data_IF_597769942517
#
_entry.id   IF_597769942517
#
_cell.length_a   1.000
_cell.length_b   1.000
_cell.length_c   1.000
_cell.angle_alpha   90.00
_cell.angle_beta   90.00
_cell.angle_gamma   90.00
#
_symmetry.space_group_name_H-M   'P 1'
#
loop_
_entity.id
_entity.type
_entity.pdbx_description
1 polymer ?
#
# COMPACT_ATOMS: atom_id res chain seq x y z
N UNK A 1 -35.09 11.31 54.09
CA UNK A 1 -34.33 11.99 52.57
C UNK A 1 -33.19 11.20 52.08
N UNK A 2 -32.60 10.32 52.69
CA UNK A 2 -31.70 9.62 52.37
C UNK A 2 -31.93 8.34 50.83
N UNK A 3 -33.07 8.37 50.62
CA UNK A 3 -33.36 7.34 49.34
C UNK A 3 -33.17 8.32 47.78
N UNK A 4 -33.31 9.59 48.33
CA UNK A 4 -32.89 10.22 47.13
C UNK A 4 -32.21 10.48 46.47
N UNK A 5 -31.10 10.78 47.55
CA UNK A 5 -29.38 10.60 46.88
C UNK A 5 -28.95 9.94 46.88
N UNK A 6 -29.19 8.19 46.99
CA UNK A 6 -29.13 7.22 46.70
C UNK A 6 -29.60 6.69 44.96
N UNK A 7 -30.86 7.41 44.67
CA UNK A 7 -31.28 7.65 43.42
C UNK A 7 -30.56 8.55 42.59
N UNK A 8 -29.78 9.41 42.90
CA UNK A 8 -28.85 10.57 42.13
C UNK A 8 -27.73 10.05 42.07
N UNK A 9 -27.09 9.13 43.05
CA UNK A 9 -25.74 8.55 43.36
C UNK A 9 -25.75 7.55 42.38
N UNK A 10 -26.69 6.65 42.16
CA UNK A 10 -26.62 5.43 41.25
C UNK A 10 -26.59 5.86 39.73
N UNK A 11 -27.64 7.58 39.58
CA UNK A 11 -27.79 7.86 38.19
C UNK A 11 -26.03 8.36 37.60
N UNK A 12 -25.66 8.79 38.88
CA UNK A 12 -24.14 9.68 38.49
C UNK A 12 -23.04 8.40 38.24
N UNK A 13 -23.12 7.32 38.59
CA UNK A 13 -22.37 6.13 38.50
C UNK A 13 -22.44 5.53 37.46
N UNK A 14 -24.10 5.50 36.48
CA UNK A 14 -23.96 4.93 35.70
C UNK A 14 -23.69 6.06 34.66
N UNK A 15 -23.93 7.30 34.01
CA UNK A 15 -22.97 8.16 33.54
C UNK A 15 -21.69 7.71 33.46
N UNK A 16 -21.25 7.99 34.50
CA UNK A 16 -19.62 7.81 34.53
C UNK A 16 -19.38 6.42 33.89
N UNK A 17 -20.04 5.33 34.08
CA UNK A 17 -19.59 3.98 33.59
C UNK A 17 -19.76 4.45 32.10
N UNK A 18 -21.07 5.33 31.80
CA UNK A 18 -21.49 5.40 29.82
C UNK A 18 -20.00 5.75 29.18
N UNK A 19 -19.51 6.64 30.47
CA UNK A 19 -18.46 7.77 29.77
C UNK A 19 -17.44 7.03 29.93
N UNK A 20 -16.89 6.02 30.50
CA UNK A 20 -15.54 4.98 30.31
C UNK A 20 -15.74 4.84 29.30
N UNK A 21 -16.73 3.68 29.01
CA UNK A 21 -17.19 2.62 27.66
C UNK A 21 -16.96 3.78 26.53
N UNK A 22 -17.41 4.67 26.32
CA UNK A 22 -17.59 5.85 25.32
C UNK A 22 -16.39 5.98 25.09
N UNK A 23 -15.15 6.26 26.16
CA UNK A 23 -13.82 6.95 25.65
C UNK A 23 -13.05 5.70 25.35
N UNK A 24 -13.63 4.56 26.12
CA UNK A 24 -13.00 2.89 25.59
C UNK A 24 -12.72 2.43 24.58
N UNK A 25 -14.28 3.06 24.08
CA UNK A 25 -14.54 2.09 22.45
C UNK A 25 -14.16 3.54 21.66
N UNK A 26 -13.84 4.62 21.61
CA UNK A 26 -12.98 6.15 21.39
C UNK A 26 -11.76 5.71 20.90
N UNK A 27 -10.96 5.62 21.88
CA UNK A 27 -9.24 5.13 22.05
C UNK A 27 -9.32 3.78 21.22
N UNK A 28 -10.06 2.41 21.34
CA UNK A 28 -10.32 1.62 20.97
C UNK A 28 -9.83 1.74 19.43
N UNK A 29 -10.98 2.31 18.71
CA UNK A 29 -11.20 2.77 17.32
C UNK A 29 -10.18 3.42 16.77
N UNK A 30 -9.60 4.27 17.29
CA UNK A 30 -8.46 5.26 17.05
C UNK A 30 -6.96 4.32 16.95
N UNK A 31 -6.57 3.36 17.95
CA UNK A 31 -5.61 2.60 18.19
C UNK A 31 -5.39 1.06 17.24
N UNK A 32 -7.01 0.84 16.75
CA UNK A 32 -7.30 -0.40 16.03
C UNK A 32 -8.08 0.28 14.58
N UNK A 33 -7.38 1.19 13.58
CA UNK A 33 -7.34 1.39 12.30
C UNK A 33 -8.19 0.29 11.58
N UNK A 34 -9.33 0.27 10.93
CA UNK A 34 -9.90 -1.03 10.16
C UNK A 34 -8.53 -1.40 8.91
N UNK A 35 -8.42 -2.30 9.32
CA UNK A 35 -7.55 -2.73 8.02
C UNK A 35 -8.09 -3.01 7.03
N UNK A 36 -6.90 -1.57 6.03
CA UNK A 36 -7.37 -1.84 4.66
C UNK A 36 -6.75 -2.35 3.21
N UNK A 37 -7.79 -3.63 3.65
CA UNK A 37 -7.60 -4.86 2.67
C UNK A 37 -7.61 -4.68 1.36
N UNK A 38 -6.48 -4.19 0.10
CA UNK A 38 -7.02 -4.55 -1.93
C UNK A 38 -7.78 -5.34 -1.40
N UNK A 39 -9.13 -5.01 -1.95
CA UNK A 39 -10.44 -5.89 -1.81
C UNK A 39 -10.99 -6.20 -3.54
N UNK A 40 -11.02 -4.94 -4.46
CA UNK A 40 -11.10 -5.08 -5.41
C UNK A 40 -10.02 -5.46 -6.82
N UNK A 41 -10.52 -6.21 -7.44
CA UNK A 41 -9.55 -7.14 -8.91
C UNK A 41 -9.61 -5.55 -9.56
N UNK A 42 -8.61 -4.74 -9.86
CA UNK A 42 -8.21 -4.00 -10.64
C UNK A 42 -7.38 -4.35 -11.52
N UNK A 43 -6.90 -4.25 -12.67
CA UNK A 43 -5.94 -4.16 -13.66
C UNK A 43 -5.56 -2.92 -14.52
N UNK A 44 -4.03 -2.49 -14.37
CA UNK A 44 -3.76 -1.30 -14.79
C UNK A 44 -2.32 -1.39 -15.58
N UNK A 45 -1.90 -0.95 -16.49
CA UNK A 45 -0.92 -0.75 -17.26
C UNK A 45 -0.39 0.78 -16.80
N UNK A 46 0.82 0.65 -17.01
CA UNK A 46 1.58 1.86 -17.05
C UNK A 46 3.03 1.65 -17.47
N UNK A 47 3.90 2.53 -17.93
CA UNK A 47 5.31 2.84 -17.89
C UNK A 47 6.18 3.51 -16.77
N UNK A 48 7.07 2.37 -16.51
CA UNK A 48 8.22 3.00 -15.77
C UNK A 48 9.68 3.17 -16.46
N UNK A 49 10.36 4.16 -16.15
CA UNK A 49 11.56 4.55 -16.70
C UNK A 49 12.91 5.23 -15.54
N UNK A 50 13.84 4.47 -16.08
CA UNK A 50 15.12 5.02 -14.97
C UNK A 50 15.91 5.61 -15.99
N UNK A 51 16.53 6.91 -15.27
CA UNK A 51 17.70 8.19 -16.19
C UNK A 51 18.36 7.69 -15.09
N UNK A 52 19.73 7.68 -15.75
CA UNK A 52 21.15 8.18 -15.02
C UNK A 52 21.50 9.45 -15.63
N UNK A 53 21.52 10.14 -14.65
CA UNK A 53 21.90 11.85 -15.55
C UNK A 53 23.99 11.66 -15.70
N UNK A 54 24.64 10.74 -15.05
CA UNK A 54 26.34 10.59 -15.46
C UNK A 54 26.07 10.21 -16.76
N UNK A 55 25.76 9.20 -17.21
CA UNK A 55 25.95 8.29 -18.32
C UNK A 55 25.02 8.38 -19.31
N UNK A 56 24.03 9.36 -19.05
CA UNK A 56 22.99 9.71 -20.30
C UNK A 56 22.30 8.39 -20.46
N UNK A 57 22.02 7.38 -19.88
CA UNK A 57 21.93 6.36 -19.97
C UNK A 57 20.39 6.10 -19.88
N UNK A 58 19.32 6.09 -20.36
CA UNK A 58 17.75 5.71 -20.01
C UNK A 58 17.36 4.23 -20.33
N UNK A 59 16.18 3.72 -19.13
CA UNK A 59 15.78 2.41 -19.47
C UNK A 59 14.08 2.30 -19.15
N UNK A 60 13.55 2.11 -19.62
CA UNK A 60 11.62 2.48 -20.08
C UNK A 60 11.58 0.50 -20.28
N UNK A 61 10.56 0.70 -19.29
CA UNK A 61 9.60 -0.90 -19.19
C UNK A 61 8.40 -0.55 -19.24
N UNK A 62 7.52 -1.52 -19.75
CA UNK A 62 6.19 -1.26 -19.84
C UNK A 62 5.69 -2.34 -18.24
N UNK A 63 4.79 -1.92 -17.60
CA UNK A 63 4.17 -2.43 -16.32
C UNK A 63 2.85 -3.32 -16.44
N UNK A 64 2.46 -4.00 -16.16
CA UNK A 64 1.30 -4.39 -16.19
C UNK A 64 1.14 -4.89 -14.57
N UNK A 65 -0.10 -4.93 -13.74
CA UNK A 65 -0.66 -5.30 -12.79
C UNK A 65 -1.93 -5.28 -12.44
N UNK A 66 -2.14 -6.36 -12.07
CA UNK A 66 -3.29 -7.22 -10.86
C UNK A 66 -3.77 -7.33 -10.26
N UNK A 67 -4.81 -6.40 -9.44
CA UNK A 67 -5.14 -7.55 -8.56
C UNK A 67 -5.89 -8.80 -8.40
N UNK A 68 -5.49 -9.62 -7.37
CA UNK A 68 -6.61 -10.52 -6.86
C UNK A 68 -6.37 -10.91 -6.08
N UNK A 69 -7.91 -11.42 -5.71
CA UNK A 69 -7.70 -12.06 -3.69
C UNK A 69 -6.52 -11.36 -3.04
N UNK A 70 -6.68 -9.87 -2.83
CA UNK A 70 -5.91 -9.07 -1.89
C UNK A 70 -4.49 -9.48 -2.17
N UNK A 71 -3.68 -9.64 -3.56
CA UNK A 71 -2.63 -9.71 -3.93
C UNK A 71 -2.57 -9.25 -5.34
N UNK A 72 -1.40 -8.26 -5.42
CA UNK A 72 -1.47 -7.61 -6.06
C UNK A 72 -0.09 -8.63 -7.29
N UNK A 73 -0.11 -8.92 -8.34
CA UNK A 73 0.74 -9.59 -9.78
C UNK A 73 1.35 -8.13 -10.37
N UNK A 74 2.49 -8.45 -10.90
CA UNK A 74 3.11 -7.40 -11.43
C UNK A 74 3.92 -8.58 -12.13
N UNK A 75 3.88 -7.83 -13.94
CA UNK A 75 4.83 -8.57 -14.62
C UNK A 75 4.98 -7.15 -15.43
N UNK A 76 6.73 -6.81 -15.33
CA UNK A 76 7.13 -5.58 -16.36
C UNK A 76 8.00 -6.83 -17.21
N UNK A 77 8.23 -5.89 -18.09
CA UNK A 77 8.87 -6.29 -19.70
C UNK A 77 9.70 -4.75 -20.36
N UNK A 78 10.60 -5.10 -21.46
CA UNK A 78 11.68 -3.92 -21.73
C UNK A 78 10.29 -4.34 -23.47
N UNK A 79 10.08 -2.91 -23.83
CA UNK A 79 9.70 -3.26 -24.86
C UNK A 79 11.00 -3.01 -25.95
N UNK A 80 12.66 -2.96 -25.70
CA UNK A 80 13.64 -2.93 -26.26
C UNK A 80 13.99 -4.17 -25.99
N UNK A 81 13.81 -5.04 -25.29
CA UNK A 81 14.60 -6.39 -24.60
C UNK A 81 13.35 -7.04 -24.52
N UNK A 82 13.22 -8.13 -25.68
CA UNK A 82 12.22 -9.21 -24.99
C UNK A 82 12.35 -9.83 -24.30
N UNK A 83 13.94 -10.44 -24.23
CA UNK A 83 14.16 -11.27 -23.19
C UNK A 83 14.02 -11.00 -21.29
N UNK A 84 13.72 -9.60 -21.49
CA UNK A 84 13.88 -9.19 -19.92
C UNK A 84 12.35 -8.90 -19.90
N UNK A 85 12.04 -10.34 -18.56
CA UNK A 85 11.01 -9.73 -17.72
C UNK A 85 11.16 -10.42 -16.14
N UNK A 86 10.28 -9.68 -15.82
CA UNK A 86 10.26 -9.48 -14.18
C UNK A 86 8.65 -9.93 -14.13
N UNK A 87 8.81 -11.15 -13.32
CA UNK A 87 6.57 -11.69 -12.78
C UNK A 87 7.40 -11.31 -11.12
N UNK A 88 6.57 -10.34 -10.22
CA UNK A 88 6.29 -10.62 -9.35
C UNK A 88 4.97 -10.59 -8.26
N UNK A 89 4.55 -11.07 -7.12
CA UNK A 89 3.32 -11.08 -6.28
C UNK A 89 4.23 -9.82 -5.16
N UNK A 90 3.36 -9.18 -5.09
CA UNK A 90 3.13 -7.96 -3.83
C UNK A 90 1.87 -9.26 -3.22
N UNK A 91 2.63 -9.12 -1.70
CA UNK A 91 1.29 -9.55 -0.70
C UNK A 91 1.55 -8.69 0.54
N UNK A 92 0.28 -7.81 0.65
CA UNK A 92 -0.25 -7.29 1.45
C UNK A 92 0.00 -7.41 2.99
N UNK A 93 1.15 -6.89 3.91
CA UNK A 93 0.99 -7.47 5.11
C UNK A 93 0.55 -6.59 6.29
N UNK A 94 0.90 -5.91 5.61
CA UNK A 94 0.48 -4.66 6.95
C UNK A 94 -0.59 -3.50 6.63
N UNK A 95 -1.40 -2.83 7.18
CA UNK A 95 -1.65 -1.51 7.24
C UNK A 95 -1.92 -0.55 8.15
N UNK A 96 -0.75 0.33 8.07
CA UNK A 96 -0.72 1.26 9.72
C UNK A 96 -0.79 2.64 9.48
N UNK A 97 -1.09 3.52 10.05
CA UNK A 97 -0.74 4.72 9.75
C UNK A 97 -1.17 5.50 8.43
N UNK A 98 -2.01 5.02 7.31
CA UNK A 98 -2.32 4.95 6.13
C UNK A 98 -1.56 4.66 5.58
N UNK A 99 -1.19 4.11 5.76
CA UNK A 99 0.11 2.73 4.76
C UNK A 99 -0.25 1.96 4.78
N UNK A 100 -0.36 1.05 3.23
CA UNK A 100 -0.37 -0.01 3.37
C UNK A 100 1.36 -0.81 2.97
N UNK A 101 1.77 -2.15 3.70
CA UNK A 101 2.84 -2.52 3.73
C UNK A 101 3.06 -3.81 3.07
N UNK A 102 4.27 -3.94 1.85
CA UNK A 102 3.68 -4.93 0.70
C UNK A 102 5.08 -5.58 0.83
N UNK A 103 5.31 -7.36 0.58
CA UNK A 103 6.64 -7.90 0.19
C UNK A 103 6.45 -8.34 -1.21
N UNK A 104 7.72 -8.42 -1.83
CA UNK A 104 7.52 -8.70 -3.13
C UNK A 104 8.18 -10.34 -3.36
N UNK A 105 7.24 -11.48 -3.52
CA UNK A 105 7.97 -12.66 -3.83
C UNK A 105 7.98 -12.67 -5.42
N UNK A 106 9.63 -12.77 -5.70
CA UNK A 106 9.12 -12.96 -6.93
C UNK A 106 8.39 -14.66 -7.55
N UNK A 107 8.04 -14.07 -8.86
CA UNK A 107 7.78 -15.21 -9.86
C UNK A 107 8.54 -16.09 -10.80
N UNK A 108 9.15 -14.73 -11.54
CA UNK A 108 10.04 -15.11 -12.17
C UNK A 108 10.74 -13.83 -12.75
N UNK A 109 12.00 -14.07 -12.72
CA UNK A 109 13.49 -12.90 -13.12
C UNK A 109 13.97 -13.44 -14.54
N UNK A 110 13.99 -13.12 -15.52
CA UNK A 110 15.09 -13.05 -16.77
C UNK A 110 15.46 -12.07 -17.25
N UNK A 111 16.76 -11.56 -17.83
CA UNK A 111 17.36 -10.82 -17.98
C UNK A 111 19.00 -11.37 -18.79
N UNK A 112 19.08 -10.65 -20.18
CA UNK A 112 20.79 -11.18 -20.86
C UNK A 112 21.73 -10.41 -20.02
N UNK A 113 20.99 -8.75 -19.94
CA UNK A 113 21.74 -7.88 -19.33
C UNK A 113 22.18 -7.96 -18.10
N UNK A 114 23.40 -7.25 -17.84
CA UNK A 114 23.58 -6.89 -16.21
C UNK A 114 23.59 -5.77 -15.90
N UNK A 115 23.52 -4.92 -14.46
CA UNK A 115 23.79 -3.33 -14.17
C UNK A 115 22.78 -2.89 -15.06
N UNK A 116 21.65 -3.35 -15.02
CA UNK A 116 20.28 -2.13 -15.54
C UNK A 116 19.89 -1.91 -14.05
N UNK A 117 19.53 -0.23 -14.28
CA UNK A 117 18.93 0.53 -13.21
C UNK A 117 17.76 -0.12 -12.58
N UNK A 118 16.95 -0.88 -12.81
CA UNK A 118 15.84 -1.71 -12.80
C UNK A 118 16.10 -2.48 -11.73
N UNK A 119 17.86 -3.31 -11.67
CA UNK A 119 18.19 -3.80 -11.10
C UNK A 119 18.05 -3.70 -9.13
N UNK A 120 18.63 -2.44 -9.25
CA UNK A 120 18.61 -1.73 -7.85
C UNK A 120 16.96 -1.64 -7.40
N UNK A 121 15.92 -1.39 -8.22
CA UNK A 121 14.57 -1.44 -7.58
C UNK A 121 14.35 -2.90 -7.62
N UNK A 122 14.37 -3.64 -8.03
CA UNK A 122 14.22 -5.23 -7.97
C UNK A 122 14.70 -6.04 -6.49
N UNK A 123 15.79 -5.58 -6.41
CA UNK A 123 16.92 -5.73 -4.97
C UNK A 123 16.07 -5.23 -3.97
N UNK A 124 15.71 -3.73 -4.18
CA UNK A 124 15.53 -3.05 -3.01
C UNK A 124 13.68 -3.63 -2.62
N UNK A 125 13.02 -3.82 -3.42
CA UNK A 125 11.44 -4.32 -3.63
C UNK A 125 11.48 -5.94 -2.78
N UNK A 126 12.93 -7.00 -2.91
CA UNK A 126 13.31 -8.02 -2.52
C UNK A 126 13.60 -8.39 -0.88
N UNK A 127 14.09 -7.38 -0.67
CA UNK A 127 14.91 -6.94 0.47
C UNK A 127 14.08 -6.65 1.38
N UNK A 128 13.25 -5.48 1.00
CA UNK A 128 12.48 -4.56 2.32
C UNK A 128 11.21 -4.72 2.23
N UNK A 129 10.20 -4.59 3.31
CA UNK A 129 8.96 -4.40 3.03
C UNK A 129 8.51 -2.72 2.42
N UNK A 130 8.08 -2.70 1.20
CA UNK A 130 8.03 -1.85 0.82
C UNK A 130 6.31 -0.86 1.23
N UNK A 131 6.36 0.13 1.69
CA UNK A 131 5.23 0.92 1.88
C UNK A 131 4.47 1.88 0.82
N UNK A 132 3.21 1.36 0.50
CA UNK A 132 2.50 2.74 -0.36
C UNK A 132 1.20 3.48 0.69
N UNK A 133 1.05 4.93 -0.22
CA UNK A 133 0.19 5.73 0.77
C UNK A 133 -0.69 5.85 -0.40
N UNK A 134 -2.17 5.45 -0.34
CA UNK A 134 -3.08 6.14 -0.64
C UNK A 134 -3.94 8.14 -0.11
N UNK A 135 -3.34 8.96 -1.04
CA UNK A 135 -3.34 9.99 -0.70
C UNK A 135 -4.83 10.64 -2.34
N UNK A 136 -5.66 11.34 -1.91
CA UNK A 136 -6.38 12.44 -2.58
C UNK A 136 -5.64 13.93 -2.86
N UNK A 137 -5.85 14.43 -3.91
CA UNK A 137 -5.30 14.97 -4.28
C UNK A 137 -6.67 15.90 -5.14
N UNK A 138 -7.63 16.68 -4.79
CA UNK A 138 -8.52 17.29 -5.92
C UNK A 138 -9.46 16.20 -6.38
N UNK A 139 -10.47 15.77 -5.43
CA UNK A 139 -10.96 14.38 -5.78
C UNK A 139 -10.43 13.20 -6.53
N UNK A 140 -8.87 13.67 -6.74
CA UNK A 140 -8.22 12.25 -7.49
C UNK A 140 -7.69 11.14 -6.62
N UNK A 141 -7.68 9.82 -6.87
CA UNK A 141 -7.22 8.74 -5.82
C UNK A 141 -5.33 8.69 -6.56
N UNK A 142 -4.56 9.54 -5.68
CA UNK A 142 -3.18 9.22 -6.01
C UNK A 142 -2.33 7.97 -5.04
N UNK A 143 -1.28 7.20 -5.14
CA UNK A 143 -0.47 6.24 -4.44
C UNK A 143 0.85 6.60 -4.51
N UNK A 144 0.90 6.90 -3.43
CA UNK A 144 2.70 7.46 -3.58
C UNK A 144 3.83 6.01 -2.80
N UNK A 145 4.50 5.75 -3.44
CA UNK A 145 5.61 4.74 -2.87
C UNK A 145 6.44 5.21 -2.18
N UNK A 146 7.12 4.37 -1.31
CA UNK A 146 8.84 4.79 -0.66
C UNK A 146 9.76 5.09 -1.23
N UNK A 147 9.81 4.88 -2.88
CA UNK A 147 10.77 4.72 -3.45
C UNK A 147 10.71 6.35 -4.48
N UNK A 148 9.69 7.18 -3.71
CA UNK A 148 9.10 8.49 -4.19
C UNK A 148 8.19 7.97 -5.82
N UNK A 149 7.85 7.06 -5.99
CA UNK A 149 6.67 6.76 -6.97
C UNK A 149 5.90 7.70 -6.74
N UNK A 150 4.82 7.70 -7.89
CA UNK A 150 3.60 8.44 -8.02
C UNK A 150 2.93 8.11 -9.20
N UNK A 151 1.77 7.09 -8.50
CA UNK A 151 0.91 6.58 -9.69
C UNK A 151 -0.37 7.36 -9.29
N UNK A 152 -1.39 6.99 -10.50
CA UNK A 152 -3.17 7.14 -10.33
C UNK A 152 -3.90 6.41 -10.14
N UNK A 153 -4.58 5.82 -9.19
CA UNK A 153 -5.58 4.61 -8.91
C UNK A 153 -7.03 5.16 -8.94
N UNK A 154 -8.05 4.24 -9.43
CA UNK A 154 -7.13 3.43 -10.43
C UNK A 154 -6.79 3.38 -10.91
N UNK A 155 -5.70 2.36 -11.89
CA UNK A 155 -5.31 2.61 -13.11
C UNK A 155 -6.41 2.00 -14.06
N UNK A 156 -6.12 3.19 -14.95
CA UNK A 156 -7.21 2.68 -16.19
C UNK A 156 -7.16 1.71 -16.84
N UNK A 157 -8.00 1.44 -17.40
CA UNK A 157 -7.88 0.08 -17.96
C UNK A 157 -7.53 0.23 -19.61
#
# INVERSE_FOLDING_TARGET
>A
MKWLHAKTANRLIAVLILLVLAAGWGAWSTFNPPTLHVKTDVEGNFQLGFYDLMSQRKEIYDSSMKTTNGTVLSTITSPEDNRFVFKGKFTQTLAQNGKLYFYLTPIYYSTPQKGLMIDGLVDLLMHTRFWMAPIEIDSKPLVVGQSGSIFCYPLKK
#
